data_IF_388729926798
#
_entry.id   IF_388729926798
#
_cell.length_a   1.000
_cell.length_b   1.000
_cell.length_c   1.000
_cell.angle_alpha   90.00
_cell.angle_beta   90.00
_cell.angle_gamma   90.00
#
_symmetry.space_group_name_H-M   'P 1'
#
loop_
_entity.id
_entity.type
_entity.pdbx_description
1 polymer ?
#
# COMPACT_ATOMS: atom_id res chain seq x y z
N UNK A 1 8.13 0.91 -20.13
CA UNK A 1 7.45 0.39 -20.41
C UNK A 1 6.49 0.56 -20.07
N UNK A 2 4.89 0.62 -20.74
CA UNK A 2 3.57 1.27 -20.67
C UNK A 2 3.16 1.18 -19.12
N UNK A 3 2.33 1.77 -18.34
CA UNK A 3 1.86 1.05 -16.91
C UNK A 3 0.82 0.25 -17.40
N UNK A 4 -0.07 0.53 -18.56
CA UNK A 4 -0.71 -0.15 -18.83
C UNK A 4 -0.30 -1.98 -18.71
N UNK A 5 0.61 -2.33 -19.87
CA UNK A 5 1.18 -3.37 -20.44
C UNK A 5 1.95 -3.76 -19.20
N UNK A 6 2.27 -2.91 -18.59
CA UNK A 6 3.07 -3.44 -17.04
C UNK A 6 1.89 -4.44 -16.06
N UNK A 7 0.57 -3.56 -16.02
CA UNK A 7 -0.48 -4.14 -15.04
C UNK A 7 -1.11 -5.32 -15.52
N UNK A 8 -0.86 -5.56 -17.30
CA UNK A 8 -1.40 -6.10 -17.99
C UNK A 8 -0.54 -8.05 -17.55
N UNK A 9 0.66 -7.31 -17.70
CA UNK A 9 1.67 -8.62 -17.56
C UNK A 9 1.60 -8.78 -16.35
N UNK A 10 1.36 -7.77 -15.01
CA UNK A 10 0.91 -8.48 -13.70
C UNK A 10 -0.08 -9.41 -13.27
N UNK A 11 -1.09 -8.98 -14.19
CA UNK A 11 -2.32 -9.60 -14.13
C UNK A 11 -2.25 -11.36 -14.53
N UNK A 12 -1.52 -11.25 -15.47
CA UNK A 12 -1.80 -12.39 -16.27
C UNK A 12 -0.70 -13.17 -15.15
N UNK A 13 0.40 -13.05 -15.16
CA UNK A 13 1.71 -13.12 -14.55
C UNK A 13 0.55 -14.22 -13.36
N UNK A 14 0.23 -12.98 -12.09
CA UNK A 14 0.12 -13.42 -11.39
C UNK A 14 -1.42 -14.07 -11.29
N UNK A 15 -2.43 -14.36 -11.58
CA UNK A 15 -3.85 -14.86 -12.01
C UNK A 15 -3.05 -16.23 -12.70
N UNK A 16 -2.57 -16.37 -13.75
CA UNK A 16 -2.19 -17.81 -13.81
C UNK A 16 -1.45 -18.56 -12.71
N UNK A 17 -0.32 -17.88 -12.05
CA UNK A 17 0.32 -18.40 -10.69
C UNK A 17 -0.91 -18.80 -9.65
N UNK A 18 -1.71 -18.02 -9.41
CA UNK A 18 -2.83 -18.68 -8.49
C UNK A 18 -3.82 -19.96 -9.08
N UNK A 19 -4.24 -19.76 -10.25
CA UNK A 19 -4.54 -20.95 -10.64
C UNK A 19 -3.38 -22.21 -10.44
N UNK A 20 -1.97 -22.22 -10.86
CA UNK A 20 -1.09 -23.27 -10.83
C UNK A 20 -1.35 -23.74 -9.40
N UNK A 21 -1.18 -22.88 -8.00
CA UNK A 21 -1.25 -23.27 -7.02
C UNK A 21 -2.70 -23.69 -6.83
N UNK A 22 -3.64 -23.34 -7.01
CA UNK A 22 -4.68 -23.80 -6.75
C UNK A 22 -5.00 -25.21 -7.25
N UNK A 23 -4.66 -25.94 -8.41
CA UNK A 23 -4.89 -27.12 -8.69
C UNK A 23 -3.37 -27.59 -7.62
N UNK A 24 -1.99 -27.03 -7.54
CA UNK A 24 -1.33 -28.51 -7.19
C UNK A 24 -1.90 -28.13 -5.39
N UNK A 25 -2.07 -27.42 -4.83
CA UNK A 25 -2.70 -27.15 -3.42
C UNK A 25 -4.07 -28.37 -3.25
N UNK A 26 -4.57 -28.34 -4.41
CA UNK A 26 -6.20 -28.64 -4.12
C UNK A 26 -5.60 -30.46 -4.46
N UNK A 27 -4.74 -30.70 -4.89
CA UNK A 27 -4.46 -31.90 -5.00
C UNK A 27 -3.51 -32.78 -3.61
N UNK A 28 -2.67 -31.83 -3.43
CA UNK A 28 -1.97 -31.80 -1.99
C UNK A 28 -2.76 -32.21 -1.12
N UNK A 29 -3.98 -31.31 -1.15
CA UNK A 29 -4.99 -31.60 0.10
C UNK A 29 -5.87 -32.59 0.30
N UNK A 30 -5.70 -33.14 -1.01
CA UNK A 30 -6.54 -34.81 -1.23
C UNK A 30 -5.49 -35.91 -0.44
N UNK A 31 -3.94 -35.73 -1.03
CA UNK A 31 -3.76 -36.64 -0.82
C UNK A 31 -2.96 -36.50 0.77
N UNK A 32 -3.03 -35.54 1.50
CA UNK A 32 -2.84 -35.60 3.23
C UNK A 32 -1.56 -35.36 3.34
N UNK A 33 -1.17 -35.58 4.55
CA UNK A 33 0.43 -36.55 4.89
C UNK A 33 0.65 -37.64 4.66
N UNK A 34 1.69 -37.42 3.79
CA UNK A 34 2.42 -38.41 3.22
C UNK A 34 4.39 -38.27 3.33
N UNK A 35 4.91 -38.94 3.02
CA UNK A 35 6.51 -38.88 3.69
C UNK A 35 7.02 -39.81 1.96
N UNK A 36 8.23 -39.17 1.67
CA UNK A 36 9.18 -39.70 0.73
C UNK A 36 10.42 -40.65 1.51
N UNK A 37 10.10 -41.03 2.36
CA UNK A 37 11.36 -42.73 2.83
C UNK A 37 11.86 -42.21 4.26
N UNK A 38 11.84 -43.15 4.76
CA UNK A 38 12.42 -43.47 5.80
C UNK A 38 11.51 -45.05 6.73
N UNK A 39 12.33 -45.74 7.47
CA UNK A 39 12.03 -47.17 7.94
C UNK A 39 11.31 -46.92 9.80
N UNK A 40 10.99 -45.52 9.79
CA UNK A 40 10.31 -45.21 11.41
C UNK A 40 9.58 -44.54 11.21
N UNK A 41 8.67 -44.03 10.39
CA UNK A 41 7.74 -43.44 10.14
C UNK A 41 6.42 -43.39 9.96
N UNK A 42 5.33 -42.31 11.11
CA UNK A 42 3.66 -43.05 10.47
C UNK A 42 3.10 -41.53 9.81
N UNK A 43 3.80 -42.48 8.74
CA UNK A 43 2.89 -41.95 7.26
C UNK A 43 2.89 -42.86 6.22
N UNK A 44 2.05 -42.66 5.45
CA UNK A 44 1.50 -43.03 4.41
C UNK A 44 2.60 -42.96 3.02
N UNK A 45 3.01 -43.99 2.13
CA UNK A 45 3.91 -43.71 1.51
C UNK A 45 3.21 -42.73 0.23
N UNK A 46 3.93 -42.01 -0.27
CA UNK A 46 3.43 -41.01 -1.50
C UNK A 46 3.09 -40.88 -2.90
N UNK A 47 2.18 -41.25 -2.93
CA UNK A 47 1.38 -41.63 -4.63
C UNK A 47 2.61 -40.96 -5.02
N UNK A 48 2.58 -41.75 -7.11
CA UNK A 48 3.47 -41.56 -7.68
C UNK A 48 2.92 -40.22 -8.24
N UNK A 49 3.81 -38.91 -8.08
CA UNK A 49 3.50 -38.08 -9.00
C UNK A 49 3.27 -36.56 -7.71
N UNK A 50 3.73 -36.95 -7.01
CA UNK A 50 3.18 -36.22 -5.59
C UNK A 50 4.22 -34.95 -5.37
N UNK A 51 5.69 -35.01 -5.71
CA UNK A 51 6.76 -33.97 -6.72
C UNK A 51 6.50 -33.13 -7.22
N UNK A 52 5.98 -33.71 -8.33
CA UNK A 52 5.10 -32.66 -9.83
C UNK A 52 4.18 -31.68 -9.23
N UNK A 53 2.92 -32.17 -8.40
CA UNK A 53 2.46 -31.40 -7.64
C UNK A 53 2.59 -30.20 -6.65
N UNK A 54 3.48 -31.08 -5.56
CA UNK A 54 4.27 -30.30 -4.88
C UNK A 54 5.31 -28.77 -5.28
N UNK A 55 5.89 -29.01 -7.09
CA UNK A 55 6.37 -28.13 -7.59
C UNK A 55 5.86 -27.29 -8.33
N UNK A 56 4.44 -27.92 -8.28
CA UNK A 56 3.48 -26.69 -9.25
C UNK A 56 2.84 -26.04 -8.49
N UNK A 57 2.27 -26.37 -7.32
CA UNK A 57 2.12 -25.27 -6.34
C UNK A 57 3.09 -24.50 -5.57
N UNK A 58 4.52 -24.39 -5.70
CA UNK A 58 5.58 -23.92 -5.40
C UNK A 58 5.90 -22.60 -6.83
N UNK A 59 5.66 -23.30 -7.90
CA UNK A 59 6.17 -22.27 -8.91
C UNK A 59 4.90 -21.20 -9.20
N UNK A 60 3.57 -22.18 -8.64
CA UNK A 60 2.55 -20.99 -8.62
C UNK A 60 2.49 -19.99 -7.90
N UNK A 61 3.07 -20.35 -6.71
CA UNK A 61 3.17 -19.13 -5.43
C UNK A 61 4.51 -18.09 -6.08
N UNK A 62 5.60 -19.02 -6.62
CA UNK A 62 6.21 -17.80 -6.79
C UNK A 62 5.57 -17.00 -7.84
N UNK A 63 4.82 -17.47 -9.08
CA UNK A 63 4.45 -16.33 -9.92
C UNK A 63 3.58 -15.64 -9.37
N UNK A 64 2.77 -15.79 -8.63
CA UNK A 64 1.66 -14.57 -7.90
C UNK A 64 2.57 -13.72 -7.05
N UNK A 65 3.71 -13.94 -6.10
CA UNK A 65 4.86 -13.12 -5.88
C UNK A 65 4.79 -12.48 -6.82
N UNK A 66 5.56 -13.08 -7.91
CA UNK A 66 6.22 -12.17 -9.09
C UNK A 66 5.31 -11.13 -9.43
N UNK A 67 3.80 -11.99 -9.83
CA UNK A 67 2.86 -10.85 -10.34
C UNK A 67 2.51 -9.64 -9.16
N UNK A 68 2.31 -9.40 -8.58
CA UNK A 68 2.15 -8.69 -7.08
C UNK A 68 3.09 -7.52 -6.89
N UNK A 69 4.63 -7.93 -7.05
CA UNK A 69 6.14 -6.83 -7.02
C UNK A 69 6.17 -6.75 -8.53
N UNK A 70 5.58 -6.99 -9.67
CA UNK A 70 5.46 -6.75 -10.79
C UNK A 70 4.69 -4.87 -11.13
N UNK A 71 3.45 -5.02 -10.08
CA UNK A 71 2.65 -4.19 -10.34
C UNK A 71 2.85 -2.55 -9.50
N UNK A 72 4.09 -2.58 -8.72
CA UNK A 72 4.48 -1.67 -8.00
C UNK A 72 3.19 -0.96 -7.21
N UNK A 73 2.02 -1.30 -7.02
CA UNK A 73 0.99 -0.97 -5.99
C UNK A 73 0.41 -1.89 -5.84
N UNK A 74 0.63 -2.45 -4.82
CA UNK A 74 -0.20 -3.90 -3.60
C UNK A 74 -1.22 -3.12 -2.82
N UNK A 75 -0.76 -1.62 -2.24
CA UNK A 75 -1.46 -1.29 -1.38
C UNK A 75 -2.57 -0.29 -1.95
N UNK A 76 -2.42 0.08 -3.44
CA UNK A 76 -2.93 0.99 -3.91
C UNK A 76 -4.16 0.81 -4.78
N UNK A 77 -5.12 1.33 -5.28
CA UNK A 77 -6.39 0.44 -6.48
C UNK A 77 -5.35 -0.01 -7.72
N UNK A 78 -4.93 -1.40 -8.09
CA UNK A 78 -4.05 -1.50 -9.34
C UNK A 78 -4.09 -3.30 -8.93
N UNK A 79 -3.42 -3.54 -9.72
CA UNK A 79 -2.92 -5.06 -10.32
C UNK A 79 -2.62 -5.76 -8.72
N UNK A 80 -1.96 -5.01 -8.06
CA UNK A 80 -1.16 -6.13 -7.07
C UNK A 80 -2.41 -6.11 -5.96
N UNK A 81 -3.37 -5.18 -5.76
CA UNK A 81 -4.71 -5.65 -4.91
C UNK A 81 -5.81 -6.11 -5.41
N UNK A 82 -6.03 -6.55 -6.55
CA UNK A 82 -6.64 -7.65 -7.09
C UNK A 82 -5.90 -9.01 -6.88
N UNK A 83 -4.76 -9.41 -7.38
CA UNK A 83 -4.11 -10.59 -6.79
C UNK A 83 -3.79 -10.24 -5.77
N UNK A 84 -3.70 -9.79 -4.32
CA UNK A 84 -3.89 -10.34 -3.00
C UNK A 84 -5.31 -10.67 -2.87
N UNK A 85 -6.39 -9.87 -2.93
CA UNK A 85 -8.10 -10.17 -2.31
C UNK A 85 -8.20 -11.59 -3.34
N UNK A 86 -7.81 -12.03 -4.67
CA UNK A 86 -7.99 -13.00 -5.71
C UNK A 86 -7.35 -14.12 -4.89
N UNK A 87 -6.09 -13.98 -4.59
CA UNK A 87 -5.91 -15.08 -4.04
C UNK A 87 -5.50 -15.64 -2.73
N UNK A 88 -6.03 -14.37 -1.79
CA UNK A 88 -6.26 -14.77 -0.19
C UNK A 88 -7.37 -15.19 0.06
N UNK A 89 -8.79 -14.08 -0.22
CA UNK A 89 -9.95 -14.35 -0.19
C UNK A 89 -10.51 -15.42 -0.73
N UNK A 90 -9.61 -15.27 -2.40
CA UNK A 90 -10.77 -16.34 -2.72
C UNK A 90 -10.19 -17.69 -2.85
N UNK A 91 -8.90 -17.68 -2.81
CA UNK A 91 -8.20 -19.00 -2.06
C UNK A 91 -8.31 -19.85 -0.89
N UNK A 92 -8.81 -18.59 0.20
CA UNK A 92 -9.28 -19.18 1.32
C UNK A 92 -10.73 -19.46 1.80
N UNK A 93 -11.68 -18.77 0.73
CA UNK A 93 -12.87 -19.34 0.15
C UNK A 93 -12.86 -21.01 -0.16
N UNK A 94 -12.15 -20.91 -1.54
CA UNK A 94 -11.85 -22.22 -1.67
C UNK A 94 -11.69 -23.64 -0.54
N UNK A 95 -10.40 -23.02 0.06
CA UNK A 95 -10.13 -24.20 0.96
C UNK A 95 -11.44 -24.23 1.99
N UNK A 96 -12.03 -23.03 2.47
CA UNK A 96 -12.90 -23.76 3.51
C UNK A 96 -14.08 -24.29 3.08
N UNK A 97 -14.72 -23.75 1.95
CA UNK A 97 -15.80 -24.86 0.97
C UNK A 97 -15.25 -26.15 1.17
N UNK A 98 -13.98 -26.45 0.41
CA UNK A 98 -13.69 -27.69 0.48
C UNK A 98 -13.95 -28.33 1.22
N UNK A 99 -13.07 -27.92 2.56
CA UNK A 99 -13.01 -28.30 4.21
C UNK A 99 -14.16 -29.05 4.44
N UNK A 100 -15.31 -27.96 4.14
CA UNK A 100 -16.81 -28.00 4.67
C UNK A 100 -17.78 -28.91 4.29
N UNK A 101 -17.22 -29.15 2.60
CA UNK A 101 -18.52 -29.64 1.70
C UNK A 101 -17.78 -31.41 1.58
N UNK A 102 -16.41 -31.53 1.40
CA UNK A 102 -15.77 -32.71 0.94
C UNK A 102 -15.46 -33.67 2.46
N UNK A 103 -16.46 -34.47 2.48
CA UNK A 103 -17.01 -35.46 3.55
C UNK A 103 -15.25 -36.63 3.31
N UNK A 104 -14.73 -36.53 2.61
CA UNK A 104 -14.23 -37.80 2.05
C UNK A 104 -12.42 -37.13 2.11
N UNK A 105 -12.13 -35.98 2.81
CA UNK A 105 -10.90 -35.28 3.45
C UNK A 105 -10.55 -36.32 4.76
N UNK A 106 -8.66 -36.49 4.45
CA UNK A 106 -8.11 -36.97 5.90
C UNK A 106 -8.57 -36.18 6.84
N UNK A 107 -8.35 -36.23 8.10
CA UNK A 107 -9.30 -35.64 9.24
C UNK A 107 -7.94 -34.69 9.87
N UNK A 108 -6.50 -34.41 8.90
CA UNK A 108 -5.58 -33.25 9.44
C UNK A 108 -5.42 -32.56 8.38
N UNK A 109 -5.80 -33.02 6.95
CA UNK A 109 -6.01 -32.29 5.69
C UNK A 109 -6.82 -31.42 5.98
N UNK A 110 -8.33 -31.85 6.46
CA UNK A 110 -9.11 -30.90 7.21
C UNK A 110 -9.07 -30.08 7.86
N UNK A 111 -8.48 -30.31 9.11
CA UNK A 111 -7.44 -28.87 10.57
C UNK A 111 -7.16 -28.03 9.34
N UNK A 112 -5.90 -28.64 8.34
CA UNK A 112 -5.10 -27.37 7.95
C UNK A 112 -6.06 -26.82 7.24
N UNK A 113 -6.41 -27.45 6.11
CA UNK A 113 -7.54 -26.33 5.14
C UNK A 113 -8.12 -25.73 5.78
N UNK A 114 -9.05 -25.96 6.87
CA UNK A 114 -9.62 -25.35 7.35
C UNK A 114 -8.65 -23.88 8.70
N UNK A 115 -7.99 -24.03 8.99
CA UNK A 115 -6.77 -22.96 9.96
C UNK A 115 -5.81 -22.40 8.25
N UNK A 116 -5.86 -22.82 7.13
CA UNK A 116 -5.34 -21.86 6.28
C UNK A 116 -6.42 -21.07 5.62
N UNK A 117 -6.97 -21.56 5.11
CA UNK A 117 -8.67 -20.97 4.57
C UNK A 117 -8.76 -19.79 5.61
N UNK A 118 -9.49 -20.05 6.63
CA UNK A 118 -9.80 -18.96 7.73
C UNK A 118 -8.40 -18.13 7.95
N UNK A 119 -7.56 -18.34 8.14
CA UNK A 119 -6.15 -16.90 7.81
C UNK A 119 -6.66 -16.33 6.29
N UNK A 120 -6.36 -17.64 5.73
CA UNK A 120 -6.03 -16.72 4.27
C UNK A 120 -7.36 -15.93 4.10
N UNK A 121 -8.64 -16.00 4.23
CA UNK A 121 -9.74 -15.31 4.07
C UNK A 121 -9.98 -14.08 5.20
N UNK A 122 -9.64 -14.20 5.87
CA UNK A 122 -8.92 -12.83 6.84
C UNK A 122 -7.91 -11.70 6.17
N UNK A 123 -7.27 -12.24 5.99
CA UNK A 123 -5.86 -11.61 4.72
C UNK A 123 -6.52 -10.76 3.86
N UNK A 124 -6.96 -11.86 3.53
CA UNK A 124 -7.70 -11.01 2.12
C UNK A 124 -8.57 -10.19 2.29
N UNK A 125 -9.62 -10.00 2.82
CA UNK A 125 -11.05 -9.78 3.56
C UNK A 125 -10.57 -8.45 3.55
N UNK A 126 -9.38 -8.01 4.48
CA UNK A 126 -8.68 -6.35 5.30
C UNK A 126 -8.24 -5.77 4.23
N UNK A 127 -8.05 -6.51 3.44
CA UNK A 127 -6.87 -5.33 2.08
C UNK A 127 -8.31 -5.23 0.87
N UNK A 128 -9.26 -6.36 0.48
CA UNK A 128 -10.02 -6.05 -0.03
C UNK A 128 -11.17 -4.96 0.10
N UNK A 129 -11.43 -4.44 1.86
CA UNK A 129 -12.54 -4.04 2.39
C UNK A 129 -12.03 -2.45 1.64
N UNK A 130 -11.01 -2.49 2.27
CA UNK A 130 -9.74 -1.10 2.15
C UNK A 130 -9.59 -0.36 0.88
N UNK A 131 -9.49 -1.16 -0.08
CA UNK A 131 -10.01 -1.03 -1.64
C UNK A 131 -11.06 -0.40 -2.24
N UNK A 132 -12.27 -1.84 -1.52
CA UNK A 132 -13.48 -1.23 -1.76
C UNK A 132 -13.31 -0.12 -1.84
N UNK A 133 -13.61 0.49 -0.17
CA UNK A 133 -13.58 1.79 0.19
C UNK A 133 -12.80 2.99 -0.31
N UNK A 134 -11.76 2.71 -0.77
CA UNK A 134 -11.04 3.44 -1.92
C UNK A 134 -11.82 4.32 -3.12
N UNK A 135 -12.03 2.93 -3.53
CA UNK A 135 -12.68 3.29 -4.23
C UNK A 135 -13.97 3.68 -5.11
N UNK A 136 -14.74 3.58 -3.56
CA UNK A 136 -16.17 4.19 -3.34
C UNK A 136 -15.66 5.16 -2.76
N UNK A 137 -14.77 5.81 -2.21
CA UNK A 137 -14.60 7.07 -1.65
C UNK A 137 -14.37 8.02 -3.16
N UNK A 138 -13.14 7.56 -4.37
CA UNK A 138 -12.54 8.07 -5.49
C UNK A 138 -13.57 8.75 -6.08
N UNK A 139 -14.89 7.51 -5.87
CA UNK A 139 -16.31 8.03 -7.09
C UNK A 139 -17.15 8.85 -6.69
N UNK A 140 -17.23 9.05 -4.72
CA UNK A 140 -17.63 9.92 -4.16
C UNK A 140 -17.21 11.53 -4.63
N UNK A 141 -15.97 11.66 -4.66
CA UNK A 141 -14.76 12.29 -5.08
C UNK A 141 -15.34 12.99 -6.64
N UNK A 142 -16.62 14.09 -6.47
CA UNK A 142 -16.08 14.76 -7.58
C UNK A 142 -14.83 15.15 -8.64
N UNK A 143 -14.75 14.84 -9.64
CA UNK A 143 -13.30 15.82 -10.38
C UNK A 143 -12.82 16.79 -10.07
N UNK A 144 -11.80 16.83 -9.38
CA UNK A 144 -11.22 18.56 -9.23
C UNK A 144 -11.22 19.10 -10.05
N UNK A 145 -11.76 20.20 -10.19
CA UNK A 145 -12.17 21.32 -11.28
C UNK A 145 -10.90 21.38 -12.15
N UNK A 146 -10.96 21.02 -13.04
CA UNK A 146 -9.88 21.12 -14.32
C UNK A 146 -9.82 22.84 -14.08
N UNK A 147 -8.14 22.92 -13.60
CA UNK A 147 -7.46 24.13 -13.26
C UNK A 147 -7.65 25.13 -14.73
N UNK A 148 -8.65 25.27 -14.93
CA UNK A 148 -8.12 26.95 -15.83
C UNK A 148 -7.85 27.63 -15.15
N UNK A 149 -6.40 27.94 -15.36
CA UNK A 149 -5.37 28.81 -14.81
C UNK A 149 -6.48 30.57 -14.66
N UNK A 150 -6.85 30.83 -13.57
CA UNK A 150 -7.38 32.25 -12.90
C UNK A 150 -7.44 32.06 -11.56
N UNK A 151 -6.38 33.00 -10.97
CA UNK A 151 -6.13 33.83 -9.88
C UNK A 151 -7.04 33.29 -8.69
N UNK A 152 -6.88 32.60 -8.30
CA UNK A 152 -7.93 32.53 -6.77
C UNK A 152 -7.31 31.90 -5.76
N UNK A 153 -6.99 32.83 -4.43
CA UNK A 153 -6.61 32.71 -3.58
C UNK A 153 -6.72 31.12 -3.08
N UNK A 154 -5.83 30.45 -3.15
CA UNK A 154 -6.13 28.90 -2.16
C UNK A 154 -5.98 29.41 -0.94
N UNK A 155 -7.32 28.93 -0.28
CA UNK A 155 -7.18 28.85 1.24
C UNK A 155 -7.02 27.58 1.64
N UNK A 156 -5.44 27.62 1.24
CA UNK A 156 -4.34 26.51 2.18
C UNK A 156 -4.69 25.67 3.28
N UNK A 157 -5.68 25.00 3.21
CA UNK A 157 -6.06 23.67 4.45
C UNK A 157 -4.81 24.39 5.76
N UNK A 158 -5.55 24.28 6.89
CA UNK A 158 -4.54 24.76 8.43
C UNK A 158 -3.32 23.20 8.29
N UNK A 159 -4.10 22.01 7.78
CA UNK A 159 -2.90 20.97 8.68
C UNK A 159 -1.86 20.86 7.15
N UNK A 160 -1.88 21.49 6.06
CA UNK A 160 -1.11 21.69 4.88
C UNK A 160 0.05 22.99 5.52
N UNK A 161 -0.74 23.75 5.99
CA UNK A 161 0.78 24.74 6.60
C UNK A 161 1.51 24.32 7.88
N UNK A 162 0.33 23.59 9.01
CA UNK A 162 1.75 22.96 9.76
C UNK A 162 2.37 22.06 9.24
N UNK A 163 1.98 21.12 8.46
CA UNK A 163 3.22 20.16 7.85
C UNK A 163 4.28 21.11 7.38
N UNK A 164 3.96 22.30 6.54
CA UNK A 164 4.71 23.16 5.92
C UNK A 164 5.85 24.13 7.25
N UNK A 165 5.60 24.54 8.19
CA UNK A 165 6.16 24.81 9.51
C UNK A 165 6.97 23.88 9.95
N UNK A 166 6.63 22.67 9.77
CA UNK A 166 7.62 21.82 10.57
C UNK A 166 8.83 21.53 9.84
N UNK A 167 7.98 21.42 8.55
CA UNK A 167 10.16 21.26 7.07
C UNK A 167 10.64 22.51 7.23
N UNK A 168 9.94 23.38 7.59
CA UNK A 168 10.96 24.80 7.58
C UNK A 168 11.44 24.78 9.29
N UNK A 169 11.27 24.16 10.45
CA UNK A 169 11.63 23.86 11.34
C UNK A 169 13.06 22.72 10.98
N UNK A 170 12.64 21.35 10.65
CA UNK A 170 13.18 20.64 10.32
C UNK A 170 14.83 20.81 9.36
N UNK A 171 14.70 21.73 8.54
CA UNK A 171 15.64 22.21 7.36
C UNK A 171 16.49 23.06 8.40
N UNK A 172 16.44 23.50 9.61
CA UNK A 172 16.90 24.84 10.44
C UNK A 172 16.34 26.13 9.91
N UNK A 173 15.34 26.24 8.81
CA UNK A 173 15.01 27.27 8.41
C UNK A 173 14.12 28.40 9.59
N UNK A 174 13.72 27.63 10.66
CA UNK A 174 12.84 28.11 11.91
C UNK A 174 13.52 27.41 13.09
N UNK A 175 13.35 28.88 13.79
CA UNK A 175 14.06 28.30 15.43
C UNK A 175 12.93 28.01 15.70
N UNK A 176 12.71 27.35 16.85
CA UNK A 176 11.60 26.74 18.16
C UNK A 176 10.93 27.94 18.37
N UNK A 177 11.72 28.53 18.75
CA UNK A 177 10.64 30.45 18.75
C UNK A 177 10.48 31.02 17.94
N UNK A 178 10.43 30.98 16.39
CA UNK A 178 9.67 31.21 15.23
C UNK A 178 8.33 30.37 15.22
N UNK A 179 8.91 29.01 15.39
CA UNK A 179 7.97 28.28 15.02
C UNK A 179 6.92 28.58 15.91
N UNK A 180 6.98 28.54 17.26
CA UNK A 180 5.55 28.73 18.15
C UNK A 180 5.05 29.97 17.86
N UNK A 181 5.57 31.13 17.46
CA UNK A 181 4.65 32.48 17.03
C UNK A 181 3.84 32.58 15.70
N UNK A 182 4.76 31.83 14.65
CA UNK A 182 3.52 31.57 13.56
C UNK A 182 2.79 29.95 13.43
N UNK A 183 3.09 29.52 14.51
CA UNK A 183 1.78 28.23 14.95
C UNK A 183 0.24 28.77 15.68
N UNK A 184 1.10 30.17 16.63
CA UNK A 184 -0.29 30.79 17.26
C UNK A 184 -0.94 31.62 16.29
N UNK A 185 -0.27 31.93 15.15
CA UNK A 185 -0.80 32.82 14.36
C UNK A 185 -1.67 31.81 13.03
N UNK A 186 -1.76 31.06 13.26
CA UNK A 186 -2.54 29.76 12.65
C UNK A 186 -3.54 29.46 13.22
N UNK A 187 -3.67 29.70 14.45
CA UNK A 187 -4.86 29.25 15.30
C UNK A 187 -5.47 30.45 15.70
N UNK A 188 -5.75 31.57 15.81
CA UNK A 188 -6.00 33.17 15.42
C UNK A 188 -5.99 33.76 14.27
N UNK A 189 -7.26 33.72 13.40
CA UNK A 189 -8.09 34.34 12.53
C UNK A 189 -6.73 35.35 10.93
N UNK A 190 -7.71 34.90 10.02
CA UNK A 190 -7.00 34.50 8.49
C UNK A 190 -6.18 35.89 8.14
N UNK A 191 -5.82 36.64 8.78
CA UNK A 191 -5.79 37.85 8.55
C UNK A 191 -3.88 38.16 8.09
N UNK A 192 -3.18 37.03 8.82
CA UNK A 192 -1.79 37.48 8.42
C UNK A 192 -0.77 36.04 7.98
N UNK A 193 -2.18 35.38 6.70
CA UNK A 193 -1.07 34.09 6.13
C UNK A 193 0.08 34.23 5.11
N UNK A 194 0.43 35.33 5.49
CA UNK A 194 1.03 35.59 4.31
C UNK A 194 2.95 35.61 5.02
N UNK A 195 3.04 36.06 6.17
CA UNK A 195 4.63 35.50 6.89
C UNK A 195 4.92 33.88 6.38
N UNK A 196 4.05 32.86 6.87
CA UNK A 196 4.43 31.88 6.16
C UNK A 196 4.51 31.63 4.91
N UNK A 197 4.07 32.34 4.27
CA UNK A 197 4.09 32.23 2.50
C UNK A 197 5.33 32.97 1.99
N UNK A 198 5.75 34.08 2.65
CA UNK A 198 6.98 35.06 2.47
C UNK A 198 8.48 34.10 2.90
N UNK A 199 8.34 33.33 4.05
CA UNK A 199 9.69 32.77 4.73
C UNK A 199 9.58 31.57 4.14
N UNK A 200 8.79 30.91 3.92
CA UNK A 200 8.58 29.37 2.51
C UNK A 200 9.53 29.82 1.32
N UNK A 201 9.54 31.12 0.95
CA UNK A 201 9.61 31.41 -1.12
C UNK A 201 10.91 31.86 -0.07
N UNK A 202 11.48 32.21 1.02
CA UNK A 202 12.93 32.71 0.91
C UNK A 202 13.59 31.63 1.41
N UNK A 203 13.58 30.66 1.93
CA UNK A 203 14.11 29.26 2.23
C UNK A 203 14.28 28.99 0.84
N UNK A 204 13.23 28.23 0.36
CA UNK A 204 13.39 28.05 -1.21
C UNK A 204 14.42 28.95 -2.29
N UNK A 205 14.73 29.94 -1.92
CA UNK A 205 15.84 30.83 -2.93
C UNK A 205 16.72 31.05 -2.15
N UNK A 206 17.32 30.53 -0.48
CA UNK A 206 18.45 30.07 0.12
C UNK A 206 18.90 29.18 -0.49
N UNK A 207 17.91 27.76 -0.70
CA UNK A 207 18.78 26.86 -0.91
C UNK A 207 18.79 26.41 -2.58
N UNK A 208 18.33 27.15 -3.07
CA UNK A 208 18.63 27.38 -4.71
C UNK A 208 19.59 27.87 -4.89
N UNK A 209 20.54 28.67 -3.53
CA UNK A 209 22.02 29.43 -3.62
C UNK A 209 21.65 30.65 -4.34
N UNK A 210 20.37 31.30 -4.40
CA UNK A 210 19.94 32.91 -4.97
C UNK A 210 19.45 33.92 -3.79
N UNK A 211 19.98 33.24 -2.37
CA UNK A 211 20.22 33.92 -1.03
C UNK A 211 21.40 33.55 -0.23
N UNK A 212 22.07 34.35 0.24
CA UNK A 212 23.28 34.39 0.67
C UNK A 212 22.27 33.89 2.44
N UNK A 213 23.22 33.33 3.40
CA UNK A 213 22.54 32.54 4.81
C UNK A 213 22.03 34.25 5.23
N UNK A 214 23.15 35.16 5.75
CA UNK A 214 22.79 36.47 6.19
C UNK A 214 21.51 37.46 5.71
N UNK A 215 22.06 36.85 3.90
CA UNK A 215 20.37 37.81 3.62
C UNK A 215 18.97 37.20 3.70
N UNK A 216 18.77 36.01 3.83
CA UNK A 216 18.06 35.65 4.42
C UNK A 216 17.59 35.08 6.05
N UNK A 217 18.29 35.39 7.02
CA UNK A 217 18.09 36.02 7.73
C UNK A 217 18.02 37.07 8.32
N UNK A 218 18.22 38.35 7.60
CA UNK A 218 17.70 39.71 7.36
C UNK A 218 16.55 39.75 7.12
N UNK A 219 16.12 39.36 5.78
CA UNK A 219 15.07 39.17 5.55
C UNK A 219 13.83 38.39 6.37
N UNK A 220 14.33 37.19 6.93
CA UNK A 220 13.40 36.74 7.67
C UNK A 220 12.95 37.67 9.02
N UNK A 221 14.04 37.69 9.31
CA UNK A 221 13.84 38.75 10.61
C UNK A 221 12.94 39.99 10.19
N UNK A 222 12.90 40.84 9.38
CA UNK A 222 12.28 41.71 8.96
C UNK A 222 10.48 41.24 8.80
N UNK A 223 10.60 40.02 8.01
CA UNK A 223 8.87 39.28 7.91
C UNK A 223 8.25 38.99 9.62
N UNK A 224 9.10 38.22 10.44
CA UNK A 224 8.94 38.34 11.44
C UNK A 224 8.50 39.17 12.52
N UNK A 225 8.97 40.15 12.28
CA UNK A 225 8.43 41.57 12.49
C UNK A 225 7.08 42.46 11.94
N UNK A 226 6.99 41.25 10.93
CA UNK A 226 5.36 42.21 10.16
C UNK A 226 6.01 43.41 9.27
N UNK A 227 7.41 43.66 8.77
CA UNK A 227 7.70 44.63 8.02
C UNK A 227 7.94 43.61 6.62
N UNK A 228 6.71 44.24 5.42
CA UNK A 228 6.87 43.21 4.27
C UNK A 228 8.50 43.59 3.85
N UNK A 229 8.59 42.30 2.74
CA UNK A 229 10.07 42.39 2.57
C UNK A 229 10.35 42.31 1.01
#
# INVERSE_FOLDING_TARGET
>A
MNTVVREAASLLIGLTGIVLLAIGLNQVIDIGSCVSGGSYEVARPCPEGSDTLFWLSFAGAIMWIAGMLVSTRIFTPGAGQVLWVVGFAGGGAAMLIKAFTQSSLPPDAKLGATIAGATFLANGLVLGVVGIVQLVNRRRRPAPPEKRATGGTRHSDPWTRLKGLNDLRSTGALTRAEYDVLKAELDGSPADGNRFTVIRQLAAKRNAGALSTEQFEAAKGRVMRGEQA
#
